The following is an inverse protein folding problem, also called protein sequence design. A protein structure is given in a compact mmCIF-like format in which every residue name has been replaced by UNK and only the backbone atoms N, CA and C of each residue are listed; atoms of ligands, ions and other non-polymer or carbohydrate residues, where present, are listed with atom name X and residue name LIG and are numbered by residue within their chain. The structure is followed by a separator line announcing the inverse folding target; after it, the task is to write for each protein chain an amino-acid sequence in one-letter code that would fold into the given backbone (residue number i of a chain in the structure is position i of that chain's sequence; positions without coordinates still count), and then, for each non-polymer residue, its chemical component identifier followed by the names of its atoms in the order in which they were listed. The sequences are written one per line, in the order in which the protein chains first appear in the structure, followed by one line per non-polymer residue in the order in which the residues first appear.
data_IF_564930671074
#
_entry.id   IF_564930671074
#
_cell.length_a   1.000
_cell.length_b   1.000
_cell.length_c   1.000
_cell.angle_alpha   90.00
_cell.angle_beta   90.00
_cell.angle_gamma   90.00
#
_symmetry.space_group_name_H-M   'P 1'
#
loop_
_entity.id
_entity.type
_entity.pdbx_description
1 polymer ?
#
# COMPACT_ATOMS: atom_id res chain seq x y z
N UNK A 1 -7.69 -18.67 -41.05
CA UNK A 1 -6.71 -17.97 -40.82
C UNK A 1 -6.58 -16.95 -39.58
N UNK A 2 -6.74 -15.52 -40.48
CA UNK A 2 -6.88 -14.48 -39.61
C UNK A 2 -7.09 -14.09 -38.73
N UNK A 3 -8.64 -14.24 -39.38
CA UNK A 3 -9.83 -14.53 -38.31
C UNK A 3 -9.75 -14.96 -36.88
N UNK A 4 -9.52 -16.86 -37.23
CA UNK A 4 -9.33 -17.36 -36.37
C UNK A 4 -8.06 -16.99 -35.08
N UNK A 5 -7.23 -16.55 -35.66
CA UNK A 5 -5.49 -16.07 -34.59
C UNK A 5 -6.40 -14.74 -33.93
N UNK A 6 -7.29 -13.58 -34.51
CA UNK A 6 -7.65 -12.41 -34.10
C UNK A 6 -8.69 -13.16 -33.04
N UNK A 7 -9.33 -13.98 -32.95
CA UNK A 7 -10.71 -14.36 -32.05
C UNK A 7 -9.36 -14.56 -31.18
N UNK A 8 -8.69 -15.92 -31.36
CA UNK A 8 -7.87 -16.54 -30.55
C UNK A 8 -6.97 -15.21 -29.12
N UNK A 9 -6.45 -14.40 -30.13
CA UNK A 9 -6.09 -13.24 -29.45
C UNK A 9 -6.98 -12.24 -28.28
N UNK A 10 -8.08 -12.15 -28.61
CA UNK A 10 -8.99 -11.10 -28.51
C UNK A 10 -9.62 -12.37 -27.04
N UNK A 11 -9.53 -13.41 -26.97
CA UNK A 11 -9.67 -14.22 -25.58
C UNK A 11 -9.29 -14.48 -24.54
N UNK A 12 -7.77 -14.45 -25.36
CA UNK A 12 -6.64 -14.16 -24.14
C UNK A 12 -6.31 -12.97 -23.76
N UNK A 13 -6.85 -11.93 -23.95
CA UNK A 13 -6.81 -10.55 -23.50
C UNK A 13 -7.88 -10.95 -22.40
N UNK A 14 -9.10 -11.29 -22.64
CA UNK A 14 -9.96 -11.42 -21.71
C UNK A 14 -9.95 -11.57 -20.75
N UNK A 15 -8.58 -12.78 -20.16
CA UNK A 15 -8.23 -13.60 -19.34
C UNK A 15 -7.51 -12.98 -17.85
N UNK A 16 -6.98 -11.94 -18.42
CA UNK A 16 -5.99 -10.84 -17.42
C UNK A 16 -7.33 -10.20 -17.17
N UNK A 17 -7.63 -10.40 -15.55
CA UNK A 17 -8.23 -10.13 -14.46
C UNK A 17 -7.72 -9.62 -13.28
N UNK A 18 -6.66 -9.62 -12.94
CA UNK A 18 -5.43 -9.54 -12.00
C UNK A 18 -4.90 -8.39 -12.37
N UNK A 19 -5.13 -7.30 -11.75
CA UNK A 19 -4.06 -6.33 -11.19
C UNK A 19 -3.46 -6.14 -9.88
N UNK A 20 -2.46 -5.98 -9.66
CA UNK A 20 -1.78 -5.75 -8.70
C UNK A 20 -1.82 -4.09 -8.80
N UNK A 21 -2.56 -3.79 -7.56
CA UNK A 21 -2.54 -2.52 -7.20
C UNK A 21 -1.60 -1.94 -5.99
N UNK A 22 -1.34 -0.90 -5.54
CA UNK A 22 -0.32 -0.41 -4.15
C UNK A 22 0.52 -1.34 -3.86
N UNK A 23 1.55 -1.28 -3.52
CA UNK A 23 2.42 -1.84 -2.55
C UNK A 23 2.22 -1.53 -1.40
N UNK A 24 2.34 -2.20 -0.47
CA UNK A 24 2.08 -2.74 0.82
C UNK A 24 2.68 -1.42 1.47
N UNK A 25 2.39 -0.71 2.19
CA UNK A 25 3.11 -0.29 3.63
C UNK A 25 4.64 -0.52 3.58
N UNK A 26 5.94 0.38 2.77
CA UNK A 26 6.83 -0.44 3.75
C UNK A 26 7.15 -0.11 5.10
N UNK A 27 7.92 -1.31 6.09
CA UNK A 27 7.92 -0.87 7.18
C UNK A 27 9.28 -0.75 8.30
N UNK A 28 10.38 0.10 7.13
CA UNK A 28 11.12 0.74 7.46
C UNK A 28 10.68 1.97 8.45
N UNK A 29 9.74 2.31 8.74
CA UNK A 29 9.88 3.17 10.01
C UNK A 29 8.90 2.26 11.24
N UNK A 30 8.31 1.27 11.16
CA UNK A 30 7.44 0.36 11.46
C UNK A 30 7.55 0.48 13.78
N UNK A 31 8.78 1.16 13.65
CA UNK A 31 9.60 1.39 14.92
C UNK A 31 8.77 2.90 15.64
N UNK A 32 8.18 3.68 15.11
CA UNK A 32 7.39 5.03 15.32
C UNK A 32 5.78 4.64 15.25
N UNK A 33 5.58 3.70 15.09
CA UNK A 33 4.25 3.05 14.57
C UNK A 33 3.94 1.56 14.92
N UNK A 34 4.24 1.02 15.91
CA UNK A 34 4.17 -0.29 16.47
C UNK A 34 2.67 -0.83 16.79
N UNK A 35 1.78 -0.26 16.60
CA UNK A 35 -0.04 -0.16 17.00
C UNK A 35 -0.17 -1.43 15.38
N UNK A 36 0.43 -0.54 14.43
CA UNK A 36 0.37 -1.70 13.05
C UNK A 36 0.89 -2.87 13.24
N UNK A 37 1.71 -3.28 13.54
CA UNK A 37 2.03 -4.44 13.61
C UNK A 37 2.01 -5.48 15.31
N UNK A 38 1.55 -4.43 15.92
CA UNK A 38 0.87 -5.23 17.45
C UNK A 38 0.00 -4.34 17.68
N UNK A 39 -1.34 -4.38 17.92
CA UNK A 39 -2.84 -3.81 18.25
C UNK A 39 -2.44 -3.54 19.98
N UNK A 40 -1.88 -4.73 20.72
CA UNK A 40 -1.56 -4.11 22.32
C UNK A 40 -0.41 -3.61 22.63
N UNK A 41 0.16 -2.72 21.46
CA UNK A 41 0.91 -1.98 21.92
C UNK A 41 0.48 -0.68 22.11
N UNK A 42 -0.97 -0.73 22.01
CA UNK A 42 -1.69 0.84 21.84
C UNK A 42 -1.83 1.08 23.81
N UNK A 43 -1.37 2.11 24.32
CA UNK A 43 -1.68 1.86 25.87
C UNK A 43 -0.81 1.46 26.93
N UNK A 44 0.34 0.78 26.23
CA UNK A 44 1.48 0.04 26.94
C UNK A 44 2.27 0.80 27.56
N UNK A 45 2.23 1.91 27.07
CA UNK A 45 2.59 2.83 27.37
C UNK A 45 1.97 3.72 28.81
N UNK A 46 2.82 3.95 30.63
CA UNK A 46 1.92 4.54 31.58
C UNK A 46 1.70 5.91 31.13
N UNK A 47 1.55 6.69 29.96
CA UNK A 47 1.65 7.54 29.87
C UNK A 47 0.65 7.89 28.48
N UNK A 48 0.04 9.19 28.46
CA UNK A 48 -0.56 9.54 27.08
C UNK A 48 0.53 9.40 26.11
N UNK A 49 0.11 8.83 24.76
CA UNK A 49 1.78 9.00 23.82
C UNK A 49 0.75 9.25 22.65
N UNK A 50 0.88 9.93 22.10
CA UNK A 50 0.57 10.33 20.63
C UNK A 50 1.59 10.86 19.82
N UNK A 51 1.60 9.80 18.54
CA UNK A 51 2.17 9.93 17.35
C UNK A 51 1.60 10.34 16.06
N UNK A 52 2.46 11.24 15.04
CA UNK A 52 2.25 11.54 13.88
C UNK A 52 3.29 11.47 12.92
N UNK A 53 2.92 10.90 11.54
CA UNK A 53 4.12 9.95 10.83
C UNK A 53 3.33 10.33 9.59
N UNK A 54 4.16 11.39 8.96
CA UNK A 54 3.63 11.44 7.56
C UNK A 54 4.80 10.94 6.73
N UNK A 55 4.21 10.36 5.03
CA UNK A 55 5.41 9.43 4.49
C UNK A 55 4.85 9.80 3.14
N UNK A 56 6.09 10.49 2.31
CA UNK A 56 6.17 10.43 0.60
C UNK A 56 6.44 9.57 -0.11
N UNK A 57 6.26 8.82 -0.93
CA UNK A 57 6.92 7.78 -1.81
C UNK A 57 6.96 8.37 -3.06
N UNK A 58 8.24 8.16 -4.08
CA UNK A 58 8.51 8.24 -5.63
C UNK A 58 8.71 10.49 -5.35
N UNK A 59 9.52 10.62 -4.49
CA UNK A 59 9.71 12.12 -4.77
C UNK A 59 9.87 12.74 -6.11
N UNK A 60 9.41 13.66 -6.19
CA UNK A 60 9.26 14.46 -7.99
C UNK A 60 8.60 14.04 -8.65
N UNK A 61 7.83 12.89 -8.63
CA UNK A 61 6.62 12.37 -9.72
C UNK A 61 5.35 13.23 -9.59
N UNK A 62 4.98 13.38 -10.18
CA UNK A 62 3.46 14.12 -10.04
C UNK A 62 2.26 13.40 -9.75
N UNK A 63 1.60 13.18 -8.86
CA UNK A 63 0.21 12.14 -8.12
C UNK A 63 1.47 11.26 -7.43
N UNK A 64 2.27 11.48 -6.75
CA UNK A 64 3.18 10.37 -6.01
C UNK A 64 2.46 9.76 -4.61
N UNK A 65 2.22 8.64 -4.12
CA UNK A 65 1.74 8.40 -3.07
C UNK A 65 2.07 9.16 -1.82
N UNK A 66 1.36 10.02 -0.84
CA UNK A 66 1.79 10.56 0.59
C UNK A 66 0.80 9.40 1.16
N UNK A 67 1.28 9.54 2.32
CA UNK A 67 0.38 8.27 4.02
C UNK A 67 0.54 9.32 4.86
N UNK A 68 -0.48 9.43 5.86
CA UNK A 68 -0.60 10.52 6.71
C UNK A 68 -1.04 9.12 7.86
N UNK A 69 0.02 9.25 9.03
CA UNK A 69 -0.87 8.40 10.02
C UNK A 69 -0.71 8.50 11.66
N UNK A 70 -1.82 8.89 12.40
CA UNK A 70 -2.04 8.89 13.68
C UNK A 70 -2.36 8.12 14.79
N UNK A 71 -1.50 7.70 15.72
CA UNK A 71 -1.39 6.71 16.66
C UNK A 71 -1.74 7.95 18.19
N UNK A 72 -1.99 6.32 18.97
CA UNK A 72 -2.34 6.84 20.22
C UNK A 72 -1.69 5.83 21.21
#
# INVERSE_FOLDING_TARGET
MKKTLFLFVLTLMLTITSSYGQQDPQYTHYMYNMNVVNPAYAGSRETLSLGLLGRTQWVGIDGAPQTLTANV
#
